data_IF_991817458722
#
_entry.id   IF_991817458722
#
_cell.length_a   1.000
_cell.length_b   1.000
_cell.length_c   1.000
_cell.angle_alpha   90.00
_cell.angle_beta   90.00
_cell.angle_gamma   90.00
#
_symmetry.space_group_name_H-M   'P 1'
#
loop_
_entity.id
_entity.type
_entity.pdbx_description
1 polymer ?
#
# COMPACT_ATOMS: atom_id res chain seq x y z
N UNK A 1 10.94 23.83 19.92
CA UNK A 1 11.66 22.20 19.80
C UNK A 1 10.13 21.34 20.06
N UNK A 2 9.54 21.09 18.88
CA UNK A 2 8.42 20.18 19.06
C UNK A 2 9.13 18.55 19.18
N UNK A 3 8.80 17.76 20.18
CA UNK A 3 9.17 16.38 20.90
C UNK A 3 8.56 15.40 19.16
N UNK A 4 9.23 15.24 18.35
CA UNK A 4 8.73 14.51 17.15
C UNK A 4 8.27 13.16 17.27
N UNK A 5 7.06 12.74 18.18
CA UNK A 5 6.17 11.77 17.97
C UNK A 5 5.74 11.37 16.39
N UNK A 6 6.67 10.47 15.80
CA UNK A 6 6.43 10.80 14.24
C UNK A 6 4.73 10.18 14.14
N UNK A 7 3.72 10.36 13.71
CA UNK A 7 2.77 9.79 13.38
C UNK A 7 2.66 8.82 11.75
N UNK A 8 2.86 7.89 11.85
CA UNK A 8 2.41 6.85 10.67
C UNK A 8 1.23 7.17 10.55
N UNK A 9 0.93 7.65 9.23
CA UNK A 9 -0.98 7.92 8.86
C UNK A 9 -0.75 6.63 7.34
N UNK A 10 -0.99 5.42 7.43
CA UNK A 10 -1.54 4.80 6.43
C UNK A 10 -2.59 4.34 6.10
N UNK A 11 -2.22 4.98 4.57
CA UNK A 11 -4.36 4.09 3.65
C UNK A 11 -3.90 3.34 2.94
N UNK A 12 -4.68 2.29 3.27
CA UNK A 12 -5.13 0.99 2.45
C UNK A 12 -6.65 1.51 1.41
N UNK A 13 -6.56 1.36 0.75
CA UNK A 13 -7.97 1.44 -0.41
C UNK A 13 -8.65 -0.50 -0.37
N UNK A 14 -9.43 -0.65 -0.01
CA UNK A 14 -10.70 -1.44 -0.59
C UNK A 14 -11.14 -1.89 -1.48
N UNK A 15 -12.25 -3.14 -1.81
CA UNK A 15 -13.23 -3.14 -2.91
C UNK A 15 -13.76 -1.49 -3.16
N UNK A 16 -13.21 -1.06 -4.56
CA UNK A 16 -13.84 -0.21 -4.59
C UNK A 16 -14.85 -0.25 -5.74
N UNK A 17 -15.18 -1.01 -5.99
CA UNK A 17 -16.52 -1.62 -6.95
C UNK A 17 -17.81 -1.88 -6.05
N UNK A 18 -17.42 -1.98 -5.17
CA UNK A 18 -18.60 -2.79 -3.94
C UNK A 18 -19.09 -1.52 -2.88
N UNK A 19 -17.93 -1.09 -2.04
CA UNK A 19 -17.96 -0.71 -1.24
C UNK A 19 -17.36 0.60 -0.57
N UNK A 20 -16.81 1.60 -1.75
CA UNK A 20 -16.04 2.60 -1.07
C UNK A 20 -16.00 2.96 -0.22
N UNK A 21 -15.09 1.92 0.86
CA UNK A 21 -14.72 2.21 1.48
C UNK A 21 -13.24 2.47 1.88
N UNK A 22 -12.58 2.86 2.70
CA UNK A 22 -11.09 3.15 2.79
C UNK A 22 -10.90 2.53 4.50
N UNK A 23 -9.21 2.05 4.41
CA UNK A 23 -8.74 1.72 6.22
C UNK A 23 -7.70 3.32 5.86
N UNK A 24 -7.97 4.23 7.23
CA UNK A 24 -6.96 4.74 7.94
C UNK A 24 -6.60 3.63 8.94
N UNK A 25 -4.91 3.59 9.05
CA UNK A 25 -4.32 3.43 10.14
C UNK A 25 -3.45 4.79 10.90
N UNK A 26 -3.97 4.52 12.09
CA UNK A 26 -2.61 5.48 12.50
C UNK A 26 -1.76 4.87 13.84
N UNK A 27 -0.86 4.74 13.43
CA UNK A 27 0.33 4.78 14.68
C UNK A 27 0.83 6.16 15.74
N UNK A 28 -0.41 5.94 16.91
CA UNK A 28 0.20 7.07 17.75
C UNK A 28 -0.50 5.89 18.83
N UNK A 29 0.76 5.85 20.19
CA UNK A 29 0.09 5.24 21.15
C UNK A 29 0.08 3.71 20.85
N UNK A 30 -1.06 3.58 20.71
CA UNK A 30 -1.52 2.12 20.35
C UNK A 30 -2.13 2.30 19.31
N UNK A 31 -1.90 1.63 18.34
CA UNK A 31 -2.41 1.51 16.81
C UNK A 31 -3.54 1.65 16.53
N UNK A 32 -4.09 2.21 16.31
CA UNK A 32 -5.81 2.01 15.82
C UNK A 32 -5.86 1.92 13.94
N UNK A 33 -6.48 1.62 13.70
CA UNK A 33 -7.24 0.91 12.69
C UNK A 33 -8.62 1.65 12.13
N UNK A 34 -8.66 2.79 11.46
CA UNK A 34 -10.27 3.05 11.29
C UNK A 34 -10.73 2.61 9.82
N UNK A 35 -11.78 2.12 9.96
CA UNK A 35 -12.63 2.16 8.43
C UNK A 35 -13.63 2.84 8.57
N UNK A 36 -13.45 4.03 7.30
CA UNK A 36 -14.03 5.05 7.06
C UNK A 36 -14.97 4.85 5.74
N UNK A 37 -16.39 5.43 5.81
CA UNK A 37 -17.68 5.47 4.47
C UNK A 37 -17.11 7.08 4.40
N UNK A 38 -16.62 7.89 3.59
CA UNK A 38 -16.71 9.37 3.65
C UNK A 38 -18.39 9.91 2.50
N UNK A 39 -18.92 9.11 1.75
CA UNK A 39 -19.90 9.39 1.31
C UNK A 39 -21.38 9.43 2.65
N UNK A 40 -20.89 8.57 3.84
CA UNK A 40 -22.19 8.78 4.76
C UNK A 40 -21.47 9.16 5.92
N UNK A 41 -20.30 9.51 5.70
CA UNK A 41 -19.19 10.39 7.06
C UNK A 41 -19.31 9.33 8.37
N UNK A 42 -19.25 8.34 7.68
CA UNK A 42 -19.51 7.04 8.71
C UNK A 42 -17.73 6.91 8.92
N UNK A 43 -17.40 6.40 10.21
CA UNK A 43 -15.97 5.77 10.85
C UNK A 43 -16.36 4.65 11.97
N UNK A 44 -15.81 3.58 11.15
CA UNK A 44 -15.81 2.75 12.62
C UNK A 44 -14.31 2.38 13.04
N UNK A 45 -13.78 2.24 14.28
CA UNK A 45 -12.57 2.23 15.04
C UNK A 45 -12.57 0.36 14.78
N UNK A 46 -11.88 -0.18 13.89
CA UNK A 46 -11.87 -1.53 14.26
C UNK A 46 -11.12 -2.28 15.61
N UNK A 47 -11.38 -3.66 16.01
CA UNK A 47 -11.00 -4.15 16.97
C UNK A 47 -9.39 -4.27 17.26
N UNK A 48 -8.79 -3.95 18.02
CA UNK A 48 -7.51 -4.29 18.33
C UNK A 48 -7.32 -5.46 17.97
N UNK A 49 -5.91 -5.48 17.90
CA UNK A 49 -5.19 -7.37 17.11
C UNK A 49 -5.23 -7.77 18.53
N UNK A 50 -5.68 -8.53 18.90
CA UNK A 50 -5.72 -9.59 20.17
C UNK A 50 -5.02 -10.92 19.73
N UNK A 51 -4.17 -10.86 18.91
CA UNK A 51 -2.95 -12.19 18.91
C UNK A 51 -1.65 -11.49 19.97
N UNK A 52 -1.24 -12.48 20.83
CA UNK A 52 -0.42 -12.51 21.14
C UNK A 52 1.19 -12.69 20.96
N UNK A 53 1.63 -11.05 21.16
CA UNK A 53 3.31 -11.05 20.87
C UNK A 53 4.09 -12.10 22.24
N UNK A 54 4.86 -13.28 21.94
CA UNK A 54 5.51 -13.85 22.70
C UNK A 54 6.22 -12.85 23.69
N UNK A 55 6.28 -13.09 24.94
CA UNK A 55 7.25 -12.65 26.24
C UNK A 55 8.25 -12.55 25.43
N UNK A 56 9.04 -11.29 26.06
CA UNK A 56 10.42 -11.27 25.71
C UNK A 56 10.19 -10.35 23.94
N UNK A 57 9.32 -10.42 23.34
CA UNK A 57 9.22 -10.12 21.84
C UNK A 57 8.60 -8.51 21.76
N UNK A 58 8.59 -8.13 20.35
CA UNK A 58 7.93 -6.81 20.01
C UNK A 58 7.53 -6.96 18.42
N UNK A 59 7.00 -6.44 18.48
CA UNK A 59 6.45 -6.25 16.83
C UNK A 59 5.85 -4.95 16.49
N UNK A 60 5.93 -4.86 14.98
CA UNK A 60 5.68 -3.44 14.24
C UNK A 60 5.29 -3.92 13.15
N UNK A 61 4.10 -3.15 12.55
CA UNK A 61 3.37 -3.46 11.33
C UNK A 61 4.14 -3.01 10.24
N UNK A 62 4.14 -3.81 9.44
CA UNK A 62 5.01 -3.62 8.22
C UNK A 62 3.93 -3.26 6.84
N UNK A 63 3.07 -4.14 6.91
CA UNK A 63 1.59 -3.42 5.97
C UNK A 63 0.53 -3.81 6.14
N UNK A 64 -0.62 -3.21 5.83
CA UNK A 64 -1.90 -3.62 6.06
C UNK A 64 -2.97 -3.62 4.86
N UNK A 65 -4.08 -3.94 5.05
CA UNK A 65 -4.34 -3.98 3.94
C UNK A 65 -6.30 -4.26 4.26
N UNK A 66 -7.20 -4.00 3.11
CA UNK A 66 -8.58 -4.27 3.72
C UNK A 66 -9.44 -4.62 2.44
N UNK A 67 -10.07 -5.96 2.51
CA UNK A 67 -11.51 -6.33 1.26
C UNK A 67 -12.53 -6.41 1.93
N UNK A 68 -13.36 -7.04 0.90
CA UNK A 68 -14.58 -7.39 0.83
C UNK A 68 -14.18 -9.29 0.15
N UNK A 69 -14.75 -9.84 0.92
CA UNK A 69 -14.97 -11.15 0.95
C UNK A 69 -16.57 -11.80 0.21
N UNK A 70 -16.72 -12.06 -0.97
CA UNK A 70 -18.26 -12.10 -1.39
C UNK A 70 -18.64 -13.26 -1.21
N UNK A 71 -17.81 -14.04 -1.06
CA UNK A 71 -18.31 -15.66 -0.91
C UNK A 71 -18.87 -15.45 0.83
N UNK A 72 -18.17 -15.41 1.93
CA UNK A 72 -18.66 -14.99 3.19
C UNK A 72 -19.15 -13.92 3.47
N UNK A 73 -19.59 -12.93 2.37
CA UNK A 73 -20.28 -11.69 2.31
C UNK A 73 -19.78 -10.58 3.63
N UNK A 74 -18.04 -11.09 4.07
CA UNK A 74 -17.60 -10.47 5.11
C UNK A 74 -16.54 -9.38 4.56
N UNK A 75 -16.03 -8.40 5.59
CA UNK A 75 -14.70 -7.53 5.56
C UNK A 75 -14.03 -8.12 6.24
N UNK A 76 -12.76 -8.20 5.18
CA UNK A 76 -11.39 -8.96 6.19
C UNK A 76 -10.08 -7.56 6.34
N UNK A 77 -9.49 -7.43 6.94
CA UNK A 77 -8.66 -7.21 7.53
C UNK A 77 -7.01 -7.71 7.61
N UNK A 78 -6.25 -7.62 7.04
CA UNK A 78 -5.06 -8.10 6.94
C UNK A 78 -3.62 -7.23 7.44
N UNK A 79 -3.19 -7.74 8.28
CA UNK A 79 -1.46 -7.14 8.67
C UNK A 79 -0.79 -7.75 8.66
N UNK A 80 0.24 -7.32 7.77
CA UNK A 80 1.71 -8.21 8.07
C UNK A 80 2.35 -7.34 9.78
N UNK A 81 3.22 -8.59 10.16
CA UNK A 81 3.69 -7.84 11.76
C UNK A 81 4.95 -8.40 11.52
N UNK A 82 6.37 -7.92 11.27
CA UNK A 82 7.45 -8.22 11.71
C UNK A 82 7.46 -8.15 13.06
N UNK A 83 8.10 -9.33 13.48
CA UNK A 83 8.25 -9.77 15.31
C UNK A 83 9.77 -10.14 15.37
N UNK A 84 10.31 -9.36 16.09
CA UNK A 84 11.48 -9.64 16.84
C UNK A 84 11.61 -9.58 18.73
N UNK A 85 12.94 -10.40 19.10
CA UNK A 85 13.12 -10.65 20.29
C UNK A 85 13.57 -8.79 20.97
N UNK A 86 12.65 -8.49 21.86
CA UNK A 86 13.13 -6.91 22.48
C UNK A 86 14.60 -7.05 22.73
N UNK A 87 15.73 -6.05 22.35
CA UNK A 87 16.48 -6.14 23.00
C UNK A 87 17.15 -6.02 24.31
N UNK A 88 18.12 -7.15 25.09
CA UNK A 88 18.55 -6.87 25.98
C UNK A 88 19.96 -6.17 26.13
N UNK A 89 19.89 -5.31 27.30
CA UNK A 89 21.24 -4.22 27.21
C UNK A 89 22.76 -4.66 26.90
N UNK A 90 22.74 -6.26 27.04
CA UNK A 90 23.54 -6.92 27.38
C UNK A 90 24.06 -7.91 25.51
N UNK A 91 23.22 -7.59 24.26
CA UNK A 91 23.44 -7.76 23.04
C UNK A 91 23.94 -7.06 22.46
N UNK A 92 25.00 -7.03 21.75
CA UNK A 92 25.58 -6.22 20.25
C UNK A 92 24.85 -6.75 19.32
N UNK A 93 24.03 -5.31 18.49
CA UNK A 93 23.47 -5.69 17.79
C UNK A 93 23.65 -6.27 16.74
N UNK A 94 22.72 -7.80 16.48
CA UNK A 94 22.38 -7.98 15.35
C UNK A 94 20.78 -8.20 14.71
N UNK A 95 20.29 -7.40 14.36
CA UNK A 95 18.91 -7.14 14.11
C UNK A 95 18.13 -8.21 13.44
N UNK A 96 19.13 -8.81 13.17
CA UNK A 96 18.61 -10.28 11.79
C UNK A 96 18.19 -11.90 12.03
N UNK A 97 18.75 -11.77 13.31
CA UNK A 97 19.03 -13.66 13.92
C UNK A 97 17.92 -14.44 14.38
N UNK A 98 16.76 -13.16 15.05
CA UNK A 98 15.41 -14.38 15.41
C UNK A 98 14.54 -13.12 15.16
N UNK A 99 13.91 -12.57 13.88
CA UNK A 99 12.95 -12.07 13.67
C UNK A 99 12.32 -12.65 12.54
N UNK A 100 10.65 -12.75 12.62
CA UNK A 100 9.98 -13.32 11.82
C UNK A 100 9.12 -12.54 11.02
N UNK A 101 8.24 -12.96 9.66
CA UNK A 101 6.85 -12.09 9.67
C UNK A 101 5.51 -12.92 9.57
N UNK A 102 4.62 -12.17 10.04
CA UNK A 102 3.80 -13.26 10.48
C UNK A 102 2.29 -12.02 9.93
N UNK A 103 1.38 -13.02 9.49
CA UNK A 103 0.27 -12.47 8.73
C UNK A 103 -0.96 -12.69 9.77
N UNK A 104 -1.64 -11.44 10.26
CA UNK A 104 -2.62 -11.57 10.98
C UNK A 104 -4.29 -10.65 10.62
N UNK A 105 -4.77 -11.58 10.14
CA UNK A 105 -6.14 -11.39 9.57
C UNK A 105 -7.57 -11.47 10.91
N UNK A 106 -7.75 -10.10 10.61
CA UNK A 106 -9.58 -9.87 11.27
C UNK A 106 -10.82 -10.42 9.92
N UNK A 107 -11.72 -11.02 10.45
CA UNK A 107 -12.43 -11.07 9.74
C UNK A 107 -14.25 -10.16 10.54
N UNK A 108 -14.81 -9.47 10.02
CA UNK A 108 -15.95 -9.04 10.46
C UNK A 108 -17.25 -10.24 10.69
N UNK A 109 -17.15 -11.05 10.21
CA UNK A 109 -18.07 -12.30 10.25
C UNK A 109 -18.30 -13.10 11.43
N UNK A 110 -16.66 -13.28 12.10
CA UNK A 110 -16.40 -13.94 13.87
C UNK A 110 -16.09 -12.57 14.80
N UNK A 111 -15.67 -11.37 14.03
CA UNK A 111 -15.69 -10.28 14.92
C UNK A 111 -13.87 -10.82 15.49
N UNK A 112 -13.49 -11.64 15.19
CA UNK A 112 -12.31 -12.10 15.63
C UNK A 112 -10.59 -11.83 14.81
N UNK A 113 -9.91 -11.91 15.27
CA UNK A 113 -8.23 -11.55 15.00
C UNK A 113 -8.18 -13.49 14.74
N UNK A 114 -7.55 -13.97 13.73
CA UNK A 114 -6.76 -15.35 13.71
C UNK A 114 -4.94 -14.94 12.83
N UNK A 115 -4.30 -15.57 13.40
CA UNK A 115 -3.20 -15.54 12.43
C UNK A 115 -3.69 -16.68 10.74
N UNK A 116 -3.13 -16.36 9.82
CA UNK A 116 -3.23 -16.90 8.57
C UNK A 116 -1.38 -17.84 8.65
N UNK A 117 -1.41 -18.51 8.50
CA UNK A 117 -0.13 -19.62 8.31
C UNK A 117 0.93 -19.19 7.42
N UNK A 118 1.91 -18.32 7.07
CA UNK A 118 2.47 -18.03 5.97
C UNK A 118 3.50 -18.34 6.71
N UNK A 119 4.84 -18.90 6.22
CA UNK A 119 6.43 -18.61 6.14
C UNK A 119 6.78 -18.05 5.38
N UNK A 120 6.47 -16.35 5.88
CA UNK A 120 6.96 -15.34 4.61
C UNK A 120 8.35 -15.37 4.99
N UNK A 121 8.95 -15.06 4.04
CA UNK A 121 10.81 -14.83 3.78
C UNK A 121 10.74 -13.16 4.74
N UNK A 122 11.88 -12.93 5.12
CA UNK A 122 12.06 -11.15 5.57
C UNK A 122 12.32 -10.26 4.11
N UNK A 123 11.90 -9.32 4.09
CA UNK A 123 11.37 -8.22 3.42
C UNK A 123 10.99 -7.36 3.66
N UNK A 124 11.77 -5.93 2.73
CA UNK A 124 11.59 -4.72 3.14
C UNK A 124 10.18 -3.93 2.35
N UNK A 125 9.28 -3.73 3.59
CA UNK A 125 7.84 -3.03 2.67
C UNK A 125 8.47 -1.66 1.86
N UNK A 126 7.94 -1.28 0.64
CA UNK A 126 8.11 0.12 0.26
C UNK A 126 6.42 0.79 0.81
N UNK A 127 6.93 2.09 1.40
CA UNK A 127 5.54 2.82 1.96
C UNK A 127 5.04 3.05 1.09
N UNK A 128 3.29 3.18 1.39
CA UNK A 128 2.35 3.76 0.05
C UNK A 128 2.18 3.23 -1.07
N UNK A 129 2.84 2.21 -0.96
CA UNK A 129 2.98 1.39 -2.21
C UNK A 129 1.83 0.38 -2.08
N UNK A 130 0.60 0.77 -1.86
CA UNK A 130 -0.56 -0.71 -1.87
C UNK A 130 -1.38 -0.24 -3.03
N UNK A 131 -2.58 -1.06 -3.73
CA UNK A 131 -3.25 -0.95 -4.53
C UNK A 131 -4.13 -2.11 -4.10
N UNK A 132 -5.96 -2.11 -4.09
CA UNK A 132 -6.32 -2.94 -3.87
C UNK A 132 -6.89 -3.43 -5.65
N UNK A 133 -7.03 -4.49 -6.35
CA UNK A 133 -6.96 -5.04 -7.75
C UNK A 133 -7.36 -6.50 -7.59
N UNK A 134 -8.65 -6.57 -8.46
CA UNK A 134 -8.62 -7.61 -8.64
C UNK A 134 -9.52 -8.84 -7.49
N UNK A 135 -9.58 -8.24 -6.46
CA UNK A 135 -10.04 -9.46 -5.10
C UNK A 135 -8.73 -9.32 -4.37
N UNK A 136 -7.61 -8.39 -4.36
CA UNK A 136 -6.59 -8.65 -3.72
C UNK A 136 -5.79 -7.64 -3.34
N UNK A 137 -5.40 -7.50 -2.33
CA UNK A 137 -4.25 -6.83 -1.90
C UNK A 137 -3.24 -6.32 -2.33
N UNK A 138 -2.34 -5.64 -2.63
CA UNK A 138 -1.35 -5.80 -3.26
C UNK A 138 -0.27 -4.29 -2.39
N UNK A 139 0.91 -4.90 -2.35
CA UNK A 139 2.15 -4.34 -1.60
C UNK A 139 3.11 -4.88 -2.61
N UNK A 140 4.15 -3.47 -3.02
CA UNK A 140 5.60 -3.59 -3.43
C UNK A 140 6.66 -3.96 -2.25
N UNK A 141 7.03 -5.07 -2.27
CA UNK A 141 8.46 -5.00 -1.77
C UNK A 141 9.85 -5.82 -1.95
N UNK A 142 10.35 -5.58 -0.75
CA UNK A 142 12.15 -6.20 -1.66
C UNK A 142 12.32 -6.93 -0.90
N UNK A 143 13.34 -7.81 -1.54
CA UNK A 143 14.44 -8.74 -0.69
C UNK A 143 15.77 -8.17 -0.78
N UNK A 144 16.45 -7.14 -0.59
CA UNK A 144 17.00 -6.27 -1.18
C UNK A 144 17.85 -6.58 -2.40
N UNK A 145 17.02 -7.35 -3.34
CA UNK A 145 18.05 -7.85 -4.63
C UNK A 145 16.65 -7.62 -5.84
N UNK A 146 15.62 -7.87 -5.11
CA UNK A 146 15.09 -8.35 -6.19
C UNK A 146 13.29 -7.56 -5.69
N UNK A 147 12.92 -6.86 -6.92
CA UNK A 147 11.49 -6.26 -6.87
C UNK A 147 10.72 -6.68 -6.77
N UNK A 148 9.51 -7.31 -5.82
CA UNK A 148 8.45 -8.10 -5.66
C UNK A 148 7.13 -7.28 -5.50
N UNK A 149 6.11 -7.84 -5.47
CA UNK A 149 4.57 -7.82 -5.37
C UNK A 149 4.30 -8.56 -4.30
N UNK A 150 3.89 -8.64 -3.31
CA UNK A 150 3.39 -9.36 -2.24
C UNK A 150 1.39 -9.13 -2.50
N UNK A 151 0.90 -10.09 -2.87
CA UNK A 151 -0.79 -9.45 -2.95
C UNK A 151 -1.01 -10.67 -1.99
N UNK A 152 -2.12 -10.26 -1.46
CA UNK A 152 -3.11 -11.20 -0.47
C UNK A 152 -4.54 -11.28 -1.09
N UNK A 153 -4.82 -12.73 -1.58
CA UNK A 153 -6.12 -12.69 -2.21
C UNK A 153 -7.41 -12.96 -0.90
N UNK A 154 -8.02 -12.17 -0.96
CA UNK A 154 -9.02 -11.53 0.33
C UNK A 154 -9.97 -12.62 0.44
N UNK A 155 -10.78 -13.96 -1.10
CA UNK A 155 -11.49 -14.65 -0.78
C UNK A 155 -10.49 -15.72 -0.04
N UNK A 156 -9.78 -15.92 -0.93
CA UNK A 156 -8.66 -17.56 -0.68
C UNK A 156 -8.05 -17.13 0.32
N UNK A 157 -8.06 -16.11 1.04
CA UNK A 157 -6.67 -16.22 1.93
C UNK A 157 -5.62 -16.45 2.12
N UNK A 158 -5.06 -16.66 1.02
CA UNK A 158 -3.83 -16.64 0.83
C UNK A 158 -2.66 -15.63 0.06
N UNK A 159 -1.25 -15.47 0.68
CA UNK A 159 -0.35 -14.74 -0.15
C UNK A 159 0.33 -15.50 -1.29
N UNK A 160 0.18 -14.73 -2.20
CA UNK A 160 0.77 -14.92 -3.66
C UNK A 160 1.88 -13.91 -3.54
N UNK A 161 3.65 -14.29 -4.50
CA UNK A 161 4.32 -13.65 -5.43
C UNK A 161 4.45 -13.72 -6.58
N UNK A 162 4.29 -11.55 -6.83
CA UNK A 162 4.62 -11.49 -8.65
C UNK A 162 5.96 -10.82 -8.71
N UNK A 163 6.65 -11.04 -9.68
CA UNK A 163 7.96 -10.48 -9.49
C UNK A 163 7.77 -9.58 -10.23
N UNK A 164 8.34 -8.35 -10.47
CA UNK A 164 8.76 -7.20 -11.10
C UNK A 164 9.25 -7.84 -12.01
N UNK A 165 9.32 -6.99 -13.14
CA UNK A 165 9.91 -7.19 -14.48
C UNK A 165 11.65 -7.37 -14.28
N UNK A 166 12.41 -7.92 -14.76
CA UNK A 166 13.72 -8.16 -14.46
C UNK A 166 14.65 -6.69 -14.69
N UNK A 167 13.99 -5.87 -15.68
CA UNK A 167 15.07 -4.54 -15.93
C UNK A 167 14.28 -3.66 -14.82
N UNK A 168 13.54 -3.72 -13.81
CA UNK A 168 13.62 -3.16 -12.16
C UNK A 168 13.84 -3.76 -11.42
N UNK A 169 14.85 -4.88 -11.25
CA UNK A 169 14.98 -5.71 -10.06
C UNK A 169 16.17 -4.48 -9.73
N UNK A 170 17.15 -3.38 -10.13
CA UNK A 170 17.93 -2.77 -9.81
C UNK A 170 17.34 -1.45 -8.93
N UNK A 171 16.77 -1.64 -7.48
CA UNK A 171 16.66 -0.72 -6.75
C UNK A 171 17.26 0.15 -6.31
N UNK A 172 19.05 -0.35 -6.20
CA UNK A 172 20.01 0.45 -5.30
C UNK A 172 21.01 0.97 -5.76
N UNK A 173 21.40 0.14 -7.39
CA UNK A 173 22.36 0.86 -7.72
C UNK A 173 22.67 2.64 -8.11
N UNK A 174 21.47 3.19 -7.56
CA UNK A 174 21.39 5.01 -7.73
C UNK A 174 21.00 5.25 -6.27
N UNK A 175 19.79 4.18 -5.95
CA UNK A 175 19.23 5.40 -5.00
C UNK A 175 18.27 6.46 -4.78
N UNK A 176 17.97 6.71 -6.56
CA UNK A 176 17.65 7.72 -7.08
C UNK A 176 16.51 7.17 -7.74
N UNK A 177 15.58 6.28 -7.41
CA UNK A 177 14.33 5.81 -8.13
C UNK A 177 13.57 5.52 -7.58
N UNK A 178 12.27 5.81 -7.79
CA UNK A 178 11.29 5.53 -7.42
C UNK A 178 10.22 4.94 -7.89
N UNK A 179 9.27 4.24 -7.54
CA UNK A 179 8.61 3.20 -7.70
C UNK A 179 6.43 3.41 -6.98
N UNK A 180 5.77 3.48 -7.94
CA UNK A 180 4.21 3.36 -7.79
C UNK A 180 3.26 2.25 -8.37
N UNK A 181 2.45 1.99 -7.27
CA UNK A 181 1.55 0.59 -7.58
C UNK A 181 -0.02 1.26 -8.06
N UNK A 182 -0.46 1.27 -9.50
CA UNK A 182 -1.61 1.93 -9.89
C UNK A 182 -2.63 0.79 -10.34
N UNK A 183 -3.34 0.91 -11.01
CA UNK A 183 -4.25 0.00 -11.93
C UNK A 183 -4.19 1.39 -13.30
N UNK A 184 -4.01 0.62 -14.33
CA UNK A 184 -4.14 0.99 -15.49
C UNK A 184 -4.90 -0.19 -16.56
N UNK A 185 -5.16 0.45 -17.87
CA UNK A 185 -6.18 0.27 -18.29
C UNK A 185 -6.63 -1.46 -18.28
N UNK A 186 -7.52 -1.26 -17.14
CA UNK A 186 -7.70 -2.36 -16.18
C UNK A 186 -6.77 -3.45 -15.69
N UNK A 187 -5.35 -3.24 -15.81
CA UNK A 187 -4.34 -3.84 -15.80
C UNK A 187 -3.63 -3.37 -14.49
N UNK A 188 -2.95 -4.21 -13.44
CA UNK A 188 -1.97 -4.08 -12.87
C UNK A 188 -0.66 -2.91 -13.27
N UNK A 189 -0.49 -2.05 -12.91
CA UNK A 189 0.69 -1.31 -13.43
C UNK A 189 1.86 -0.93 -12.58
N UNK A 190 3.18 -1.15 -12.66
CA UNK A 190 4.41 -0.53 -12.32
C UNK A 190 4.62 1.16 -12.92
N UNK A 191 4.80 2.33 -12.12
CA UNK A 191 4.98 3.35 -12.50
C UNK A 191 6.22 3.15 -12.23
N UNK A 192 7.51 3.61 -12.45
CA UNK A 192 9.03 4.10 -12.08
C UNK A 192 9.81 5.38 -12.86
N UNK A 193 10.10 6.39 -11.75
CA UNK A 193 10.38 7.73 -11.80
C UNK A 193 11.78 8.09 -11.03
N UNK A 194 12.33 8.97 -11.26
CA UNK A 194 13.77 9.37 -10.78
C UNK A 194 13.19 10.19 -9.50
N UNK A 195 13.55 10.52 -7.84
CA UNK A 195 13.67 10.36 -6.93
C UNK A 195 15.00 12.28 -6.59
N UNK A 196 15.75 12.72 -7.66
CA UNK A 196 16.76 13.54 -7.69
C UNK A 196 15.91 14.64 -7.88
N UNK A 197 16.17 15.27 -6.79
CA UNK A 197 15.77 17.15 -7.01
C UNK A 197 16.00 17.77 -8.25
N UNK A 198 15.40 18.82 -9.02
CA UNK A 198 15.61 19.23 -9.54
C UNK A 198 16.27 19.25 -11.02
N UNK A 199 15.69 17.61 -11.22
CA UNK A 199 16.09 17.33 -12.71
C UNK A 199 14.44 17.33 -13.38
N UNK A 200 14.30 16.87 -14.97
CA UNK A 200 13.45 16.56 -15.27
C UNK A 200 13.62 15.32 -16.04
N UNK A 201 12.35 14.28 -15.75
CA UNK A 201 12.90 12.87 -15.57
C UNK A 201 11.87 12.42 -16.42
N UNK A 202 11.95 11.27 -17.17
CA UNK A 202 10.51 10.88 -17.50
C UNK A 202 10.27 9.43 -16.46
N UNK A 203 8.52 9.28 -16.50
CA UNK A 203 7.81 7.92 -16.12
C UNK A 203 7.99 6.95 -17.06
N UNK A 204 8.34 5.40 -16.66
CA UNK A 204 8.41 4.33 -17.13
C UNK A 204 6.94 3.75 -16.81
N UNK A 205 6.34 3.54 -17.86
CA UNK A 205 4.86 2.82 -17.39
C UNK A 205 5.12 1.34 -18.30
N UNK A 206 5.09 0.11 -16.81
CA UNK A 206 4.81 -0.88 -16.74
C UNK A 206 3.49 -1.84 -16.50
N UNK A 207 2.92 -2.48 -17.69
CA UNK A 207 1.70 -2.83 -17.28
C UNK A 207 1.68 -4.74 -17.48
N UNK A 208 1.32 -5.18 -16.64
CA UNK A 208 0.63 -7.03 -16.30
C UNK A 208 -0.42 -7.13 -17.12
N UNK A 209 0.48 -7.68 -18.05
CA UNK A 209 -0.82 -8.40 -19.15
C UNK A 209 -1.31 -9.14 -19.13
N UNK A 210 -1.07 -10.10 -17.98
CA UNK A 210 -1.91 -11.32 -17.78
C UNK A 210 -1.59 -11.54 -16.41
N UNK A 211 -2.41 -11.75 -15.36
CA UNK A 211 -2.58 -11.25 -14.23
C UNK A 211 -1.90 -12.91 -13.61
N UNK A 212 -0.93 -12.57 -12.88
CA UNK A 212 -0.58 -13.34 -11.90
C UNK A 212 0.87 -14.14 -12.55
N UNK A 213 1.11 -13.64 -13.73
CA UNK A 213 1.95 -14.09 -14.56
C UNK A 213 3.16 -13.25 -15.04
N UNK A 214 4.36 -13.23 -13.98
CA UNK A 214 5.36 -12.30 -14.11
C UNK A 214 5.92 -12.23 -15.61
N UNK A 215 6.05 -12.72 -16.17
CA UNK A 215 7.02 -12.97 -17.74
C UNK A 215 5.74 -11.75 -18.73
N UNK A 216 4.33 -11.87 -18.44
CA UNK A 216 3.58 -10.87 -19.19
C UNK A 216 3.73 -9.37 -18.89
N UNK A 217 4.83 -8.88 -18.20
CA UNK A 217 5.10 -7.00 -17.93
C UNK A 217 5.66 -6.73 -19.27
N UNK A 218 5.32 -5.78 -19.59
CA UNK A 218 5.35 -4.86 -20.85
C UNK A 218 5.76 -3.45 -20.70
N UNK A 219 6.30 -3.22 -20.79
CA UNK A 219 6.61 -1.34 -21.03
C UNK A 219 6.13 -1.05 -21.93
N UNK A 220 4.80 -0.16 -21.85
CA UNK A 220 3.77 0.05 -22.30
C UNK A 220 4.24 1.83 -23.03
N UNK A 221 4.28 2.82 -22.33
CA UNK A 221 4.79 3.61 -22.81
C UNK A 221 5.26 4.82 -21.54
N UNK A 222 5.74 5.92 -22.29
CA UNK A 222 6.59 6.87 -21.49
C UNK A 222 6.26 8.00 -21.09
N UNK A 223 6.37 8.76 -20.35
CA UNK A 223 5.45 10.38 -20.59
C UNK A 223 6.28 11.09 -19.52
N UNK A 224 6.93 12.07 -19.53
CA UNK A 224 7.72 13.45 -19.17
C UNK A 224 8.37 14.20 -20.36
N UNK A 225 9.71 14.82 -20.39
CA UNK A 225 10.07 15.11 -18.84
C UNK A 225 9.01 15.93 -18.04
N UNK A 226 9.40 15.40 -16.64
CA UNK A 226 8.97 16.44 -15.66
C UNK A 226 9.13 16.80 -14.03
N UNK A 227 9.11 18.08 -13.51
CA UNK A 227 9.93 17.99 -12.51
C UNK A 227 9.88 17.18 -11.29
N UNK A 228 10.73 16.23 -11.21
CA UNK A 228 10.80 15.25 -10.64
C UNK A 228 10.93 15.97 -8.76
N UNK A 229 9.78 15.95 -7.78
CA UNK A 229 10.35 16.20 -6.45
C UNK A 229 9.30 15.04 -5.46
N UNK A 230 10.41 14.89 -4.79
CA UNK A 230 10.02 13.42 -3.73
C UNK A 230 8.27 13.19 -2.92
N UNK A 231 8.76 11.73 -3.44
CA UNK A 231 7.43 10.52 -3.06
C UNK A 231 6.53 11.02 -3.97
N UNK A 232 6.45 10.65 -5.16
CA UNK A 232 4.60 10.22 -5.85
C UNK A 232 4.04 9.37 -5.21
N UNK A 233 2.76 9.64 -4.84
CA UNK A 233 1.67 8.91 -4.98
C UNK A 233 0.69 8.93 -6.10
N UNK A 234 1.37 7.97 -7.00
CA UNK A 234 0.46 7.93 -8.39
C UNK A 234 -0.71 6.78 -8.24
N UNK A 235 -2.04 7.60 -8.67
CA UNK A 235 -2.92 6.97 -9.02
C UNK A 235 -3.59 7.42 -10.23
N UNK A 236 -4.06 6.47 -11.19
CA UNK A 236 -4.93 6.48 -12.23
C UNK A 236 -6.10 7.11 -11.80
N UNK A 237 -6.60 8.03 -12.25
CA UNK A 237 -8.41 8.25 -12.44
C UNK A 237 -9.21 7.08 -13.56
N UNK A 238 -10.50 7.10 -12.84
CA UNK A 238 -11.32 5.82 -13.13
C UNK A 238 -11.25 5.87 -14.69
N UNK A 239 -10.98 6.43 -15.98
CA UNK A 239 -10.89 6.56 -16.85
C UNK A 239 -9.82 6.45 -17.55
N UNK A 240 -8.61 6.09 -16.67
CA UNK A 240 -7.39 5.99 -17.53
C UNK A 240 -6.91 6.91 -18.17
N UNK A 241 -7.35 8.71 -17.71
CA UNK A 241 -7.22 9.71 -18.82
C UNK A 241 -6.08 10.43 -17.93
N UNK A 242 -5.90 10.07 -16.14
CA UNK A 242 -5.05 11.18 -15.58
C UNK A 242 -4.23 10.09 -14.60
N UNK A 243 -2.79 10.43 -14.44
CA UNK A 243 -2.14 10.18 -13.83
C UNK A 243 -1.82 10.92 -12.73
N UNK A 244 -2.31 10.80 -11.30
CA UNK A 244 -2.16 11.91 -10.20
C UNK A 244 -1.07 11.60 -9.00
N UNK A 245 -0.13 12.82 -9.01
CA UNK A 245 0.67 12.89 -8.42
C UNK A 245 0.92 14.32 -7.44
N UNK A 246 1.75 13.57 -6.48
CA UNK A 246 2.17 14.89 -5.54
C UNK A 246 3.25 15.63 -6.08
N UNK A 247 3.56 16.40 -5.88
CA UNK A 247 5.02 17.43 -6.18
C UNK A 247 5.43 18.66 -5.05
N UNK A 248 5.87 18.80 -3.99
CA UNK A 248 6.11 19.77 -3.33
C UNK A 248 4.86 20.20 -2.60
N UNK A 249 4.05 19.71 -2.12
CA UNK A 249 2.74 19.73 -1.19
C UNK A 249 1.48 19.80 -2.39
N UNK A 250 1.69 19.67 -3.64
CA UNK A 250 0.46 20.39 -4.70
C UNK A 250 0.08 18.82 -5.29
N UNK A 251 -1.27 18.77 -5.44
CA UNK A 251 -1.62 17.60 -6.48
C UNK A 251 -1.00 18.34 -7.83
N UNK A 252 -0.77 17.04 -8.82
CA UNK A 252 -0.36 17.19 -10.37
C UNK A 252 -1.05 16.01 -10.55
N UNK A 253 -2.41 16.48 -12.03
CA UNK A 253 -2.44 15.18 -13.12
C UNK A 253 -2.00 15.55 -14.09
N UNK A 254 -1.58 14.44 -14.33
CA UNK A 254 -0.85 13.87 -15.76
C UNK A 254 -1.60 13.58 -17.21
N UNK A 255 -1.93 14.11 -18.26
CA UNK A 255 -2.98 12.93 -19.02
C UNK A 255 -2.27 12.25 -19.74
N UNK A 256 -2.46 11.02 -20.04
CA UNK A 256 -1.96 9.68 -20.66
C UNK A 256 -1.78 9.83 -21.89
N UNK A 257 -2.69 10.53 -22.61
CA UNK A 257 -2.70 10.63 -23.73
C UNK A 257 -2.35 11.68 -24.66
N UNK A 258 -2.44 12.91 -23.74
CA UNK A 258 -2.25 14.56 -24.54
C UNK A 258 -1.52 14.72 -24.17
N UNK A 259 -0.38 14.68 -23.42
CA UNK A 259 1.05 15.32 -22.86
C UNK A 259 0.56 16.54 -22.05
N UNK A 260 -0.15 16.73 -21.11
CA UNK A 260 -1.10 17.84 -20.58
C UNK A 260 -1.13 17.58 -19.29
N UNK A 261 -0.68 18.59 -18.29
CA UNK A 261 -0.24 18.92 -17.17
C UNK A 261 -1.51 19.83 -16.63
N UNK A 262 -2.14 19.00 -15.49
CA UNK A 262 -3.38 19.80 -14.40
C UNK A 262 -2.74 20.16 -13.31
N UNK A 263 -2.79 21.10 -12.90
CA UNK A 263 -2.29 21.52 -11.09
C UNK A 263 -3.22 21.93 -10.58
N UNK A 264 -3.54 21.30 -9.60
CA UNK A 264 -4.64 21.48 -8.25
C UNK A 264 -3.43 22.51 -7.80
N UNK A 265 -4.75 23.39 -6.94
CA UNK A 265 -4.26 24.70 -6.31
C UNK A 265 -4.76 23.91 -4.49
N UNK A 266 -4.25 22.69 -4.13
CA UNK A 266 -4.21 21.92 -3.01
C UNK A 266 -2.69 22.61 -2.39
N UNK A 267 -3.18 22.86 -1.16
CA UNK A 267 -1.28 23.13 -0.17
C UNK A 267 -1.74 21.89 1.14
N UNK A 268 -0.90 20.92 0.14
CA UNK A 268 -0.43 20.13 1.86
C UNK A 268 1.11 20.00 2.42
N UNK A 269 1.35 19.58 2.76
CA UNK A 269 3.19 19.90 3.37
C UNK A 269 3.37 18.31 2.71
N UNK A 270 4.50 18.58 2.01
CA UNK A 270 5.38 18.11 1.03
C UNK A 270 5.52 16.27 2.16
N UNK A 271 5.72 15.36 1.07
CA UNK A 271 5.94 13.91 1.95
C UNK A 271 4.58 13.65 3.12
N UNK A 272 3.68 14.39 3.42
CA UNK A 272 2.56 13.97 4.30
C UNK A 272 0.75 13.96 3.52
N UNK A 273 1.08 14.36 2.11
CA UNK A 273 0.05 14.71 1.41
C UNK A 273 -0.19 13.08 0.96
N UNK A 274 -1.69 13.20 1.12
CA UNK A 274 -1.80 12.40 0.36
C UNK A 274 -3.92 12.21 -0.27
N UNK A 275 -3.46 11.75 -1.54
CA UNK A 275 -4.73 11.33 -2.38
C UNK A 275 -5.35 10.09 -2.99
N UNK A 276 -6.16 10.29 -2.77
CA UNK A 276 -6.87 8.81 -2.40
C UNK A 276 -7.98 8.89 -3.75
N UNK A 277 -8.16 8.06 -4.51
CA UNK A 277 -9.32 8.03 -5.61
C UNK A 277 -10.26 6.96 -4.99
N UNK A 278 -11.65 7.94 -4.58
CA UNK A 278 -12.47 7.38 -3.55
C UNK A 278 -13.93 7.42 -4.61
N UNK A 279 -14.43 5.99 -4.86
CA UNK A 279 -15.85 5.78 -5.35
C UNK A 279 -16.71 5.93 -4.60
N UNK A 280 -18.14 7.17 -4.33
CA UNK A 280 -18.65 6.79 -3.24
C UNK A 280 -19.55 5.36 -3.15
N UNK A 281 -20.01 4.93 -2.02
CA UNK A 281 -20.94 3.90 -1.57
C UNK A 281 -22.06 4.09 -0.77
N UNK A 282 -23.11 3.82 -0.95
CA UNK A 282 -24.34 3.89 0.13
C UNK A 282 -24.16 2.73 1.37
N UNK A 283 -23.52 1.79 1.08
CA UNK A 283 -23.36 0.96 1.94
C UNK A 283 -22.72 1.46 3.60
N UNK A 284 -23.95 1.16 4.52
CA UNK A 284 -23.54 1.98 5.70
C UNK A 284 -22.28 0.95 6.59
N UNK A 285 -21.21 1.36 7.37
CA UNK A 285 -20.45 0.57 8.30
C UNK A 285 -21.15 -0.19 9.07
N UNK A 286 -22.21 0.89 9.78
CA UNK A 286 -23.00 0.13 11.04
C UNK A 286 -23.55 -1.77 10.28
N UNK A 287 -23.98 -1.81 8.89
CA UNK A 287 -24.42 -2.31 8.97
C UNK A 287 -23.73 -3.88 8.54
N UNK A 288 -22.24 -3.82 7.83
CA UNK A 288 -21.33 -4.87 7.76
C UNK A 288 -20.15 -4.75 8.52
N UNK A 289 -19.65 -3.31 9.68
CA UNK A 289 -19.24 -4.08 10.65
C UNK A 289 -20.13 -4.27 12.09
N UNK A 290 -20.44 -5.27 12.79
CA UNK A 290 -21.17 -5.39 13.69
C UNK A 290 -20.33 -4.98 15.48
N UNK A 291 -19.82 -4.35 14.89
CA UNK A 291 -18.41 -3.97 16.18
C UNK A 291 -19.11 -2.42 16.47
#
# INVERSE_FOLDING_TARGET
>A
MCDGRFIRIGISLGDPSRSGFFLLFSAFGEASSICCNPTLREFKVLPRNTIPIPKGYVCKLEQFGFGFDADTNSYKFVSIVKVWEQPTHYHTFSWEEDSYVRTDLYDSSTNSWRIIDTELPDFVCMPECNLFFNGAQHWMVSDHHVGKILCFDVGREVLKWILHPPSLWDYRHDGKLGMALVTLKQSLAILRYSYESDSEDCIDIWLLKEYGVSESWTKQFVIGPYPTGHDILARCSSQDQWILFESNGQLVAYAIHANQIKTFQFHGHAKSFRAVIFRESCVSLNQVLLI
#
